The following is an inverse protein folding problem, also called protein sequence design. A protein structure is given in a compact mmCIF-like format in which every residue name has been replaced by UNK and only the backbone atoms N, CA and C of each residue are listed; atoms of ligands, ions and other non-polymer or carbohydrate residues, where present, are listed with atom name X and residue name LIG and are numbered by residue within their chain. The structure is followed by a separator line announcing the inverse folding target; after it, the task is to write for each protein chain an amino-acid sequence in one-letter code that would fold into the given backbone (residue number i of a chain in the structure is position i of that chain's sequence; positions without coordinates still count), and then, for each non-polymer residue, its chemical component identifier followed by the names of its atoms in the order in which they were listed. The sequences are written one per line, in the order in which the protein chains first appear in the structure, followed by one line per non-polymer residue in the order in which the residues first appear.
data_IF_186462544912
#
_entry.id   IF_186462544912
#
_cell.length_a   1.000
_cell.length_b   1.000
_cell.length_c   1.000
_cell.angle_alpha   90.00
_cell.angle_beta   90.00
_cell.angle_gamma   90.00
#
_symmetry.space_group_name_H-M   'P 1'
#
loop_
_entity.id
_entity.type
_entity.pdbx_description
1 polymer ?
#
# COMPACT_ATOMS: atom_id res chain seq x y z
N UNK A 1 12.73 10.01 -15.82
CA UNK A 1 13.66 9.98 -15.18
C UNK A 1 12.29 9.92 -13.43
N UNK A 2 11.47 10.88 -13.47
CA UNK A 2 10.78 10.92 -12.28
C UNK A 2 9.82 10.09 -12.10
N UNK A 3 9.26 9.74 -13.72
CA UNK A 3 7.75 9.18 -14.06
C UNK A 3 8.23 7.66 -13.26
N UNK A 4 9.41 7.33 -13.97
CA UNK A 4 10.13 5.45 -13.23
C UNK A 4 9.96 5.92 -11.83
N UNK A 5 11.12 6.20 -11.26
CA UNK A 5 10.96 6.29 -10.01
C UNK A 5 9.19 6.67 -8.97
N UNK A 6 8.36 7.14 -9.15
CA UNK A 6 7.06 7.01 -8.98
C UNK A 6 6.68 6.08 -9.36
N UNK A 7 6.90 5.15 -10.20
CA UNK A 7 6.06 4.34 -10.43
C UNK A 7 7.15 3.09 -9.03
N UNK A 8 7.85 2.82 -9.80
CA UNK A 8 8.49 1.60 -8.96
C UNK A 8 8.73 2.34 -6.80
N UNK A 9 8.19 3.38 -6.69
CA UNK A 9 6.94 3.61 -5.15
C UNK A 9 5.93 3.33 -5.35
N UNK A 10 5.21 3.18 -6.11
CA UNK A 10 3.67 2.84 -6.42
C UNK A 10 3.67 1.36 -6.31
N UNK A 11 4.46 0.67 -7.23
CA UNK A 11 4.47 -1.24 -7.22
C UNK A 11 5.36 -1.38 -6.17
N UNK A 12 6.39 -0.80 -5.43
CA UNK A 12 6.69 -1.41 -4.19
C UNK A 12 8.15 -2.20 -4.80
N UNK A 13 8.63 -1.35 -5.93
CA UNK A 13 9.81 -2.24 -6.16
C UNK A 13 11.02 -1.49 -5.47
N UNK A 14 11.31 -1.69 -4.66
CA UNK A 14 12.49 -1.22 -3.78
C UNK A 14 13.61 -0.93 -4.61
N UNK A 15 13.94 -1.93 -4.97
CA UNK A 15 15.53 -1.85 -5.55
C UNK A 15 15.66 -1.31 -6.89
N UNK A 16 14.55 -0.70 -7.53
CA UNK A 16 14.49 -0.26 -8.64
C UNK A 16 14.32 1.27 -8.28
N UNK A 17 13.14 1.56 -7.70
CA UNK A 17 13.31 3.08 -6.28
C UNK A 17 15.03 3.23 -6.18
N UNK A 18 15.44 2.18 -5.28
CA UNK A 18 17.01 2.56 -5.49
C UNK A 18 17.60 3.16 -6.09
N UNK A 19 17.86 2.07 -7.08
CA UNK A 19 18.62 2.33 -8.51
C UNK A 19 18.19 3.59 -9.23
N UNK A 20 16.82 3.96 -9.07
CA UNK A 20 16.78 5.00 -10.16
C UNK A 20 17.01 6.57 -9.01
N UNK A 21 16.96 6.64 -7.68
CA UNK A 21 17.34 7.85 -6.96
C UNK A 21 18.25 8.55 -7.41
N UNK A 22 18.32 9.85 -7.11
CA UNK A 22 20.45 10.45 -6.63
C UNK A 22 21.12 10.01 -6.63
N UNK A 23 21.11 8.71 -5.55
CA UNK A 23 21.84 8.40 -4.47
C UNK A 23 21.33 7.37 -4.00
N UNK A 24 21.41 6.08 -4.77
CA UNK A 24 20.55 4.65 -4.23
C UNK A 24 21.08 4.80 -2.65
N UNK A 25 22.59 4.65 -2.48
CA UNK A 25 23.22 4.61 -1.26
C UNK A 25 22.47 4.47 0.08
N UNK A 26 22.02 6.29 -0.09
CA UNK A 26 21.66 6.90 0.73
C UNK A 26 20.14 6.80 1.09
N UNK A 27 19.57 6.46 -0.38
CA UNK A 27 18.12 5.97 0.15
C UNK A 27 17.64 4.49 0.61
N UNK A 28 18.61 3.40 0.06
CA UNK A 28 18.77 2.26 0.74
C UNK A 28 19.07 2.35 2.15
N UNK A 29 19.91 3.21 2.51
CA UNK A 29 20.64 3.20 3.97
C UNK A 29 19.28 3.76 4.74
N UNK A 30 18.24 4.82 4.39
CA UNK A 30 17.43 5.02 4.88
C UNK A 30 16.05 4.24 5.28
N UNK A 31 15.97 3.46 4.46
CA UNK A 31 14.82 2.18 4.02
C UNK A 31 15.42 0.99 5.12
N UNK A 32 16.40 0.88 5.17
CA UNK A 32 17.34 -0.42 6.47
C UNK A 32 17.37 0.13 7.16
N UNK A 33 17.77 1.65 7.94
CA UNK A 33 17.65 2.36 9.04
C UNK A 33 16.46 1.19 10.03
N UNK A 34 15.48 1.10 9.57
CA UNK A 34 14.05 0.72 10.33
C UNK A 34 13.74 -0.82 9.87
N UNK A 35 13.80 -0.94 8.31
CA UNK A 35 13.74 -2.20 7.86
C UNK A 35 14.63 -3.06 7.17
N UNK A 36 15.94 -3.44 7.93
CA UNK A 36 17.10 -3.83 7.50
C UNK A 36 16.57 -5.31 6.91
N UNK A 37 15.58 -6.78 7.58
CA UNK A 37 15.82 -7.54 6.76
C UNK A 37 15.49 -7.76 5.00
N UNK A 38 16.30 -8.05 4.34
CA UNK A 38 15.66 -8.68 2.75
C UNK A 38 14.59 -8.90 2.44
N UNK A 39 13.88 -9.23 3.26
CA UNK A 39 12.19 -9.60 3.08
C UNK A 39 11.85 -8.03 3.01
N UNK A 40 11.63 -6.97 3.44
CA UNK A 40 11.50 -5.87 3.54
C UNK A 40 11.55 -5.25 2.47
N UNK A 41 12.42 -5.64 1.18
CA UNK A 41 12.22 -5.03 -0.25
C UNK A 41 11.24 -5.99 -0.96
N UNK A 42 10.36 -6.89 -0.24
CA UNK A 42 9.10 -7.25 -1.15
C UNK A 42 8.39 -6.71 -0.46
N UNK A 43 8.17 -5.83 0.70
CA UNK A 43 6.99 -5.62 1.50
C UNK A 43 6.33 -4.41 1.03
N UNK A 44 5.01 -4.51 0.27
CA UNK A 44 4.60 -3.78 0.39
C UNK A 44 3.99 -2.34 0.96
N UNK A 45 4.53 -1.92 2.02
CA UNK A 45 4.61 -0.85 2.69
C UNK A 45 6.15 -0.27 3.43
N UNK A 46 6.26 0.62 3.28
CA UNK A 46 7.66 1.65 4.20
C UNK A 46 7.30 1.63 5.77
N UNK A 47 8.17 2.11 6.89
CA UNK A 47 8.40 2.31 7.87
C UNK A 47 7.62 3.54 8.27
N UNK A 48 6.88 4.30 7.63
CA UNK A 48 6.12 5.59 8.19
C UNK A 48 4.96 4.92 8.33
N UNK A 49 4.40 4.30 7.50
CA UNK A 49 2.63 3.91 7.84
C UNK A 49 2.54 2.41 8.12
N UNK A 50 3.64 1.07 7.87
CA UNK A 50 3.02 0.04 8.12
C UNK A 50 2.61 -0.44 7.11
N UNK A 51 2.35 -2.02 7.75
CA UNK A 51 1.72 -3.07 7.12
C UNK A 51 -0.01 -2.73 6.32
N UNK A 52 -0.74 -1.78 7.54
CA UNK A 52 -2.14 -1.30 7.55
C UNK A 52 -2.32 -0.11 6.86
N UNK A 53 -1.79 0.96 7.12
CA UNK A 53 -2.42 2.17 7.08
C UNK A 53 -1.33 2.88 5.54
N UNK A 54 -0.71 1.70 4.85
CA UNK A 54 -0.05 2.47 3.74
C UNK A 54 -0.77 3.07 2.43
N UNK A 55 -0.92 4.18 2.12
CA UNK A 55 -1.92 4.47 1.04
C UNK A 55 -1.59 3.93 0.14
N UNK A 56 -0.37 3.84 -0.30
CA UNK A 56 -0.45 3.46 -2.07
C UNK A 56 -0.85 1.82 -2.17
N UNK A 57 -0.33 0.91 -0.97
CA UNK A 57 -0.96 -0.71 -1.01
C UNK A 57 -2.81 -0.33 -1.24
N UNK A 58 -3.30 0.49 -0.16
CA UNK A 58 -4.76 0.61 -0.12
C UNK A 58 -5.49 1.25 -0.68
N UNK A 59 -4.63 2.70 -2.02
CA UNK A 59 -4.97 2.12 -3.73
C UNK A 59 -5.14 1.36 -3.99
N UNK A 60 -4.13 -0.04 -4.19
CA UNK A 60 -4.31 -0.60 -4.89
C UNK A 60 -5.34 -2.16 -4.93
N UNK A 61 -5.64 -2.10 -3.66
CA UNK A 61 -6.16 -2.79 -3.21
C UNK A 61 -7.90 -2.26 -3.44
N UNK A 62 -7.90 -0.92 -3.14
CA UNK A 62 -9.34 -0.70 -3.64
C UNK A 62 -9.32 -0.75 -5.38
N UNK A 63 -8.49 -0.67 -6.44
CA UNK A 63 -8.44 -0.80 -7.64
C UNK A 63 -8.77 -2.01 -8.16
N UNK A 64 -8.00 -3.04 -7.91
CA UNK A 64 -8.15 -4.56 -7.56
C UNK A 64 -9.76 -4.80 -7.42
N UNK A 65 -10.06 -4.53 -6.23
CA UNK A 65 -11.52 -5.00 -5.84
C UNK A 65 -12.11 -4.13 -6.50
N UNK A 66 -12.23 -2.97 -6.95
CA UNK A 66 -13.15 -2.29 -8.62
C UNK A 66 -12.93 -3.13 -9.83
N UNK A 67 -11.40 -3.39 -10.08
CA UNK A 67 -11.70 -4.48 -10.92
C UNK A 67 -12.45 -5.13 -11.04
N UNK A 68 -11.93 -6.54 -10.18
CA UNK A 68 -12.64 -7.66 -9.83
C UNK A 68 -14.23 -7.72 -10.12
N UNK A 69 -15.02 -6.37 -9.06
CA UNK A 69 -16.64 -6.31 -9.35
C UNK A 69 -16.98 -5.38 -10.53
N UNK A 70 -16.06 -5.11 -11.49
CA UNK A 70 -16.52 -4.13 -12.40
C UNK A 70 -17.18 -2.64 -12.77
N UNK A 71 -16.58 -2.19 -11.33
CA UNK A 71 -16.78 -0.86 -10.76
C UNK A 71 -16.25 0.29 -11.32
N UNK A 72 -16.19 1.24 -11.28
CA UNK A 72 -15.94 2.58 -11.61
C UNK A 72 -15.07 2.40 -9.34
N UNK A 73 -13.94 3.18 -9.67
CA UNK A 73 -13.25 3.41 -8.37
C UNK A 73 -14.18 3.67 -7.13
N UNK A 74 -14.70 5.10 -7.48
CA UNK A 74 -15.85 5.29 -6.55
C UNK A 74 -16.59 4.78 -6.11
N UNK A 75 -17.61 3.75 -7.31
CA UNK A 75 -18.47 3.29 -6.63
C UNK A 75 -18.20 1.93 -6.00
N UNK A 76 -16.90 1.81 -6.16
CA UNK A 76 -16.19 0.22 -5.16
C UNK A 76 -15.88 0.69 -3.84
N UNK A 77 -15.37 2.20 -3.77
CA UNK A 77 -15.00 2.68 -2.51
C UNK A 77 -16.92 2.76 -1.57
N UNK A 78 -17.76 3.45 -1.84
CA UNK A 78 -18.81 3.42 -1.60
C UNK A 78 -19.36 2.37 -1.22
N UNK A 79 -19.40 0.94 -2.47
CA UNK A 79 -20.00 -0.37 -1.92
C UNK A 79 -18.72 -1.22 -0.82
N UNK A 80 -17.61 -0.79 -1.19
CA UNK A 80 -16.86 -1.67 0.31
C UNK A 80 -17.11 -1.11 1.51
N UNK A 81 -17.33 0.29 1.86
CA UNK A 81 -17.55 0.61 3.29
C UNK A 81 -19.12 0.77 3.36
N UNK A 82 -20.11 0.22 2.77
CA UNK A 82 -21.40 -0.32 3.08
C UNK A 82 -20.91 -1.81 3.72
N UNK A 83 -20.57 -2.55 2.54
CA UNK A 83 -19.92 -3.97 2.81
C UNK A 83 -19.26 -4.21 4.72
N UNK A 84 -18.74 -2.75 4.75
CA UNK A 84 -17.41 -3.16 6.02
C UNK A 84 -18.60 -3.00 7.28
N UNK A 85 -19.41 -1.89 6.65
CA UNK A 85 -20.43 -1.18 8.06
C UNK A 85 -21.46 -2.13 8.16
N UNK A 86 -22.20 -3.18 7.50
CA UNK A 86 -22.63 -4.50 7.82
C UNK A 86 -22.39 -5.47 8.83
N UNK A 87 -20.49 -5.50 8.26
CA UNK A 87 -19.73 -6.49 9.04
C UNK A 87 -19.89 -6.32 10.01
N UNK A 88 -19.47 -4.79 10.36
CA UNK A 88 -19.67 -4.14 11.64
C UNK A 88 -20.45 -4.49 12.81
N UNK A 89 -21.97 -3.79 11.92
CA UNK A 89 -23.23 -4.36 12.65
C UNK A 89 -23.56 -5.56 13.19
N UNK A 90 -22.76 -6.54 12.29
CA UNK A 90 -23.33 -8.31 12.46
C UNK A 90 -22.51 -8.85 13.75
N UNK A 91 -21.10 -8.05 13.76
CA UNK A 91 -19.89 -8.64 14.69
C UNK A 91 -21.00 -7.96 16.41
N UNK A 92 -22.04 -7.49 16.46
CA UNK A 92 -22.57 -6.47 17.70
C UNK A 92 -21.77 -4.84 17.61
N UNK A 93 -21.78 -4.72 16.62
CA UNK A 93 -20.78 -3.16 17.02
C UNK A 93 -19.63 -3.03 17.92
N UNK A 94 -19.42 -3.85 18.03
CA UNK A 94 -17.62 -3.76 19.20
C UNK A 94 -16.59 -3.94 18.01
N UNK A 95 -15.38 -2.99 18.73
CA UNK A 95 -14.22 -2.36 18.15
C UNK A 95 -13.53 -3.27 18.77
N UNK A 96 -13.45 -4.44 19.69
CA UNK A 96 -12.50 -5.63 20.16
C UNK A 96 -14.08 -6.71 20.03
N UNK A 97 -13.01 -7.55 19.18
CA UNK A 97 -13.97 -9.21 18.79
C UNK A 97 -13.29 -9.71 19.29
#
# INVERSE_FOLDING_TARGET
RDNALSQARFEFRWQDQFNLSLDPETAKDFHDATLPAQGAKLAHFCSMCGPHFCSMKITQDVREYAAEKQLADEAALEQGMQEKSEEFRKTGGDLYL
#
